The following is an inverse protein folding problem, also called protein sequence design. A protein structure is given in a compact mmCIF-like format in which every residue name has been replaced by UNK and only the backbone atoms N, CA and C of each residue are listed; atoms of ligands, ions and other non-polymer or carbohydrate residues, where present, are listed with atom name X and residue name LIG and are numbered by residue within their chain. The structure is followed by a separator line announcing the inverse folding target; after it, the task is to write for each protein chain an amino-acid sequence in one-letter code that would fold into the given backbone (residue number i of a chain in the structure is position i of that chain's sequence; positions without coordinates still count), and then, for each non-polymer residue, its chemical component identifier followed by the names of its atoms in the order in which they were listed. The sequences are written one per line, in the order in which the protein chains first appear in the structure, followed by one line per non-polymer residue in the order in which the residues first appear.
data_IF_987904432981
#
_entry.id   IF_987904432981
#
_cell.length_a   1.000
_cell.length_b   1.000
_cell.length_c   1.000
_cell.angle_alpha   90.00
_cell.angle_beta   90.00
_cell.angle_gamma   90.00
#
_symmetry.space_group_name_H-M   'P 1'
#
loop_
_entity.id
_entity.type
_entity.pdbx_description
1 polymer ?
#
# COMPACT_ATOMS: atom_id res chain seq x y z
N UNK A 1 -14.65 43.90 53.17
CA UNK A 1 -15.41 42.95 51.75
C UNK A 1 -13.92 42.86 51.16
N UNK A 2 -13.32 42.46 50.49
CA UNK A 2 -13.71 41.51 49.27
C UNK A 2 -13.42 41.79 48.15
N UNK A 3 -12.49 41.55 47.26
CA UNK A 3 -12.12 40.98 46.00
C UNK A 3 -11.36 41.30 44.97
N UNK A 4 -10.45 40.84 44.23
CA UNK A 4 -10.10 39.53 44.03
C UNK A 4 -8.96 39.19 43.30
N UNK A 5 -8.34 37.80 43.07
CA UNK A 5 -7.07 37.60 42.86
C UNK A 5 -7.44 37.30 41.10
N UNK A 6 -6.45 37.40 40.64
CA UNK A 6 -6.59 37.60 38.59
C UNK A 6 -5.50 36.85 38.60
N UNK A 7 -6.11 35.09 38.70
CA UNK A 7 -5.15 34.15 37.77
C UNK A 7 -4.80 34.21 37.08
N UNK A 8 -3.91 34.23 35.89
CA UNK A 8 -3.84 34.14 34.51
C UNK A 8 -3.91 33.13 34.08
N UNK A 9 -4.70 32.09 33.66
CA UNK A 9 -4.62 31.30 33.04
C UNK A 9 -3.90 31.23 31.88
N UNK A 10 -3.00 29.86 31.66
CA UNK A 10 -2.30 29.22 30.48
C UNK A 10 -3.46 28.67 29.55
N UNK A 11 -4.05 29.34 28.94
CA UNK A 11 -4.80 28.75 27.91
C UNK A 11 -4.12 28.78 26.56
N UNK A 12 -3.23 27.76 26.45
CA UNK A 12 -2.46 27.13 25.29
C UNK A 12 -2.39 25.76 25.10
N UNK A 13 -3.08 25.22 24.39
CA UNK A 13 -3.35 23.33 23.98
C UNK A 13 -4.18 23.21 23.25
N UNK A 14 -5.28 24.41 23.36
CA UNK A 14 -6.11 23.47 22.04
C UNK A 14 -6.54 24.13 20.56
N UNK A 15 -5.36 24.83 19.91
CA UNK A 15 -5.50 25.38 18.30
C UNK A 15 -4.95 24.30 17.85
N UNK A 16 -4.07 23.35 17.82
CA UNK A 16 -2.77 22.32 17.47
C UNK A 16 -3.68 21.25 16.87
N UNK A 17 -4.65 20.80 18.02
CA UNK A 17 -5.14 19.43 17.87
C UNK A 17 -6.12 19.77 16.72
N UNK A 18 -7.02 20.48 16.69
CA UNK A 18 -8.16 20.57 15.45
C UNK A 18 -7.58 20.82 14.26
N UNK A 19 -6.44 21.82 14.20
CA UNK A 19 -5.37 21.78 12.47
C UNK A 19 -5.22 20.38 12.01
N UNK A 20 -4.57 19.40 13.20
CA UNK A 20 -4.28 18.76 12.79
C UNK A 20 -4.73 17.42 12.23
N UNK A 21 -6.37 17.15 12.70
CA UNK A 21 -7.21 16.43 12.77
C UNK A 21 -8.02 16.64 11.48
N UNK A 22 -8.05 17.94 10.90
CA UNK A 22 -8.79 18.68 9.69
C UNK A 22 -7.99 18.72 8.27
N UNK A 23 -6.13 18.18 8.70
CA UNK A 23 -5.53 17.93 7.80
C UNK A 23 -5.46 16.53 7.60
N UNK A 24 -5.59 15.41 8.35
CA UNK A 24 -5.61 14.48 8.53
C UNK A 24 -7.04 14.03 7.92
N UNK A 25 -7.98 14.90 7.68
CA UNK A 25 -9.09 14.54 7.43
C UNK A 25 -9.24 14.69 5.52
N UNK A 26 -8.27 15.88 5.16
CA UNK A 26 -8.20 16.41 3.78
C UNK A 26 -7.09 15.69 3.23
N UNK A 27 -6.40 14.61 3.48
CA UNK A 27 -5.40 13.93 3.18
C UNK A 27 -6.38 12.54 2.82
N UNK A 28 -6.55 13.03 0.93
CA UNK A 28 -7.76 11.70 0.77
C UNK A 28 -7.17 10.25 0.01
N UNK A 29 -6.00 10.69 -0.41
CA UNK A 29 -5.61 9.44 -1.11
C UNK A 29 -4.61 8.68 -0.60
N UNK A 30 -4.74 7.72 -0.91
CA UNK A 30 -4.01 6.35 -0.39
C UNK A 30 -2.99 5.75 -1.76
N UNK A 31 -1.55 6.46 -1.19
CA UNK A 31 -0.75 5.83 -2.19
C UNK A 31 -0.10 4.52 -2.33
N UNK A 32 -0.66 3.83 -1.48
CA UNK A 32 -0.46 2.89 -1.01
C UNK A 32 -1.02 1.61 -2.42
N UNK A 33 -2.22 2.13 -2.88
CA UNK A 33 -2.36 1.56 -3.96
C UNK A 33 -1.66 1.70 -5.39
N UNK A 34 -1.03 2.30 -5.45
CA UNK A 34 -0.44 2.45 -7.06
C UNK A 34 0.04 1.35 -7.36
N UNK A 35 0.71 0.99 -6.82
CA UNK A 35 1.81 -0.56 -7.45
C UNK A 35 1.03 -1.50 -7.68
N UNK A 36 0.07 -2.25 -6.64
CA UNK A 36 -1.01 -2.95 -7.19
C UNK A 36 -2.24 -2.56 -8.58
N UNK A 37 -2.48 -1.62 -8.64
CA UNK A 37 -3.38 -0.70 -9.56
C UNK A 37 -2.31 -1.10 -10.70
N UNK A 38 -1.28 -0.69 -10.76
CA UNK A 38 -0.31 -0.97 -11.91
C UNK A 38 0.33 -2.39 -12.65
N UNK A 39 0.36 -3.07 -11.23
CA UNK A 39 0.54 -4.48 -11.77
C UNK A 39 -0.34 -5.79 -12.04
N UNK A 40 -1.17 -5.32 -11.82
CA UNK A 40 -2.45 -5.74 -12.21
C UNK A 40 -2.83 -6.05 -13.55
N UNK A 41 -2.50 -4.56 -14.27
CA UNK A 41 -2.84 -4.46 -15.88
C UNK A 41 -1.13 -5.21 -16.89
N UNK A 42 -0.20 -5.99 -16.10
CA UNK A 42 0.89 -6.52 -17.00
C UNK A 42 0.43 -7.48 -17.74
N UNK A 43 1.28 -7.61 -19.11
CA UNK A 43 0.54 -8.11 -20.01
C UNK A 43 -0.32 -7.59 -21.26
N UNK A 44 -0.91 -7.08 -20.46
CA UNK A 44 -2.01 -5.55 -21.25
C UNK A 44 -1.23 -5.43 -22.59
N UNK A 45 -1.69 -5.36 -24.04
CA UNK A 45 -0.94 -5.33 -25.26
C UNK A 45 -1.06 -3.58 -25.43
N UNK A 46 0.29 -3.47 -26.26
CA UNK A 46 0.65 -2.36 -26.30
C UNK A 46 -0.14 -1.60 -27.69
N UNK A 47 -1.10 -0.37 -27.45
CA UNK A 47 -1.98 0.26 -28.69
C UNK A 47 -1.49 1.89 -28.48
N UNK A 48 -0.85 2.20 -29.56
CA UNK A 48 -0.99 3.63 -29.84
C UNK A 48 -2.56 4.41 -29.72
N UNK A 49 -2.16 5.34 -28.72
CA UNK A 49 -3.65 6.07 -28.71
C UNK A 49 -3.93 5.28 -27.84
N UNK A 50 -4.14 4.10 -27.46
CA UNK A 50 -4.77 3.11 -26.25
C UNK A 50 -4.98 3.76 -25.18
N UNK A 51 -5.93 3.95 -24.09
CA UNK A 51 -6.17 3.64 -22.85
C UNK A 51 -7.24 3.43 -21.88
N UNK A 52 -7.13 1.42 -22.72
CA UNK A 52 -7.86 0.63 -21.90
C UNK A 52 -7.52 0.07 -22.08
N UNK A 53 -7.94 -1.34 -21.26
CA UNK A 53 -7.62 -2.87 -20.89
C UNK A 53 -7.46 -3.52 -22.21
N UNK A 54 -8.09 -3.01 -23.34
CA UNK A 54 -8.25 -3.71 -24.87
C UNK A 54 -6.49 -3.55 -25.21
N UNK A 55 -5.83 -2.42 -24.71
CA UNK A 55 -4.35 -2.48 -25.21
C UNK A 55 -4.09 -0.66 -24.51
N UNK A 56 -2.79 -0.47 -24.10
CA UNK A 56 -2.66 0.89 -23.59
C UNK A 56 -1.07 1.99 -24.72
N UNK A 57 -1.04 2.87 -24.63
CA UNK A 57 0.26 3.41 -24.87
C UNK A 57 0.70 3.89 -23.72
N UNK A 58 1.85 4.04 -23.57
CA UNK A 58 2.50 4.19 -22.09
C UNK A 58 1.50 5.47 -21.02
N UNK A 59 1.67 6.76 -22.20
CA UNK A 59 0.85 7.68 -21.42
C UNK A 59 -0.63 6.92 -21.09
N UNK A 60 -1.68 6.69 -22.08
CA UNK A 60 -2.69 5.54 -21.22
C UNK A 60 -2.63 4.60 -20.30
N UNK A 61 -1.82 4.05 -20.33
CA UNK A 61 -1.45 3.26 -19.29
C UNK A 61 -1.32 4.24 -17.68
N UNK A 62 -0.18 5.07 -17.87
CA UNK A 62 -0.13 5.81 -16.68
C UNK A 62 -1.55 6.60 -16.35
N UNK A 63 -1.91 6.83 -17.40
CA UNK A 63 -3.44 7.58 -17.13
C UNK A 63 -4.40 7.24 -16.31
N UNK A 64 -4.50 5.88 -17.21
CA UNK A 64 -5.45 4.88 -16.01
C UNK A 64 -5.14 4.41 -14.41
N UNK A 65 -3.97 4.36 -14.70
CA UNK A 65 -3.39 3.62 -13.08
C UNK A 65 -3.48 5.05 -12.14
N UNK A 66 -2.84 6.18 -12.36
CA UNK A 66 -3.16 7.09 -11.66
C UNK A 66 -4.64 7.54 -11.10
N UNK A 67 -5.36 7.78 -12.64
CA UNK A 67 -6.83 8.45 -12.37
C UNK A 67 -8.04 6.75 -11.34
N UNK A 68 -7.28 5.13 -11.32
CA UNK A 68 -8.06 4.42 -10.53
C UNK A 68 -7.28 4.73 -8.77
N UNK A 69 -6.56 5.94 -8.72
CA UNK A 69 -6.14 6.59 -7.36
C UNK A 69 -6.77 7.44 -7.03
N UNK A 70 -7.17 8.33 -7.92
CA UNK A 70 -8.01 9.57 -8.04
C UNK A 70 -6.92 10.63 -8.14
N UNK A 71 -6.39 10.60 -8.94
CA UNK A 71 -5.06 11.22 -9.45
C UNK A 71 -5.20 11.66 -11.12
N UNK A 72 -5.50 12.70 -11.79
CA UNK A 72 -5.39 13.04 -13.34
C UNK A 72 -3.77 13.62 -13.51
N UNK A 73 -3.43 12.89 -14.74
CA UNK A 73 -2.44 13.25 -15.33
C UNK A 73 -2.90 13.57 -17.11
N UNK A 74 -1.94 14.54 -17.83
CA UNK A 74 -2.08 15.04 -19.26
C UNK A 74 -2.26 13.84 -20.09
N UNK A 75 -2.25 13.77 -21.22
CA UNK A 75 -2.85 12.99 -21.82
C UNK A 75 -1.23 11.98 -22.42
N UNK A 76 -0.29 12.86 -22.74
CA UNK A 76 0.74 13.02 -23.29
C UNK A 76 2.06 12.66 -22.67
N UNK A 77 2.60 11.93 -22.72
CA UNK A 77 4.30 11.27 -21.97
C UNK A 77 5.17 13.11 -22.09
N UNK A 78 5.04 13.46 -23.36
CA UNK A 78 5.84 15.29 -23.20
C UNK A 78 4.94 16.08 -22.14
N UNK A 79 3.93 15.87 -22.13
CA UNK A 79 3.00 17.09 -21.05
C UNK A 79 3.02 16.61 -19.88
N UNK A 80 3.11 15.19 -19.88
CA UNK A 80 3.41 14.49 -18.45
C UNK A 80 5.31 15.34 -18.09
N UNK A 81 5.49 15.19 -18.44
CA UNK A 81 7.26 15.61 -18.50
C UNK A 81 7.27 17.20 -17.57
N UNK A 82 6.19 18.06 -18.27
CA UNK A 82 5.77 19.39 -18.06
C UNK A 82 5.23 19.80 -16.68
N UNK A 83 4.65 18.44 -16.35
CA UNK A 83 4.16 18.86 -15.12
C UNK A 83 5.20 18.13 -13.82
N UNK A 84 4.96 18.50 -12.27
CA UNK A 84 4.78 17.90 -11.37
C UNK A 84 6.61 18.31 -10.99
N UNK A 85 6.77 18.05 -10.09
CA UNK A 85 8.52 18.37 -8.93
C UNK A 85 9.41 17.36 -10.12
N UNK A 86 10.40 18.57 -10.56
CA UNK A 86 11.86 17.25 -10.96
C UNK A 86 12.14 16.93 -9.87
N UNK A 87 12.80 15.58 -10.43
CA UNK A 87 13.12 14.39 -9.46
C UNK A 87 14.72 13.88 -10.25
N UNK A 88 15.80 13.72 -8.74
CA UNK A 88 17.09 13.42 -9.21
C UNK A 88 16.71 12.22 -9.55
N UNK A 89 17.52 11.20 -10.49
CA UNK A 89 17.64 9.91 -10.84
C UNK A 89 17.30 8.74 -9.24
N UNK A 90 18.54 9.57 -8.45
CA UNK A 90 19.28 8.90 -6.90
C UNK A 90 18.02 9.07 -5.48
N UNK A 91 16.57 9.81 -5.89
CA UNK A 91 15.75 10.40 -5.11
C UNK A 91 14.35 9.48 -5.64
N UNK A 92 14.04 9.16 -6.64
CA UNK A 92 13.03 8.36 -7.02
C UNK A 92 12.22 7.44 -6.12
N UNK A 93 11.21 7.93 -5.96
CA UNK A 93 10.11 6.91 -4.98
C UNK A 93 9.13 6.75 -5.93
N UNK A 94 8.71 5.38 -5.09
CA UNK A 94 7.61 4.28 -5.91
C UNK A 94 6.35 5.68 -6.12
N UNK A 95 5.41 5.71 -7.90
CA UNK A 95 4.75 6.27 -8.25
C UNK A 95 5.50 8.02 -8.58
N UNK A 96 7.05 7.84 -8.61
CA UNK A 96 7.52 9.12 -9.85
C UNK A 96 7.35 8.88 -11.18
N UNK A 97 7.01 9.68 -12.33
CA UNK A 97 7.12 9.20 -13.72
C UNK A 97 8.52 9.31 -13.87
N UNK A 98 8.89 7.84 -14.47
CA UNK A 98 10.41 8.21 -15.27
C UNK A 98 10.09 8.64 -17.04
N UNK A 99 11.17 8.88 -17.62
CA UNK A 99 11.02 9.68 -19.02
C UNK A 99 12.12 8.83 -19.89
N UNK A 100 11.80 8.78 -21.66
CA UNK A 100 13.06 8.23 -21.84
C UNK A 100 12.74 8.35 -23.36
N UNK A 101 13.52 9.18 -23.86
CA UNK A 101 13.94 9.43 -25.50
C UNK A 101 13.93 7.90 -26.08
N UNK A 102 13.11 6.97 -26.67
CA UNK A 102 13.02 6.21 -27.29
C UNK A 102 12.75 6.37 -28.90
N UNK A 103 12.07 6.90 -29.45
CA UNK A 103 12.35 8.04 -30.62
C UNK A 103 13.44 8.84 -31.46
N UNK A 104 14.55 9.00 -30.56
CA UNK A 104 15.94 9.71 -30.83
C UNK A 104 15.55 11.42 -31.01
N UNK A 105 13.73 11.73 -30.60
CA UNK A 105 14.06 13.33 -30.68
C UNK A 105 12.70 13.67 -29.31
N UNK A 106 13.47 13.79 -28.14
CA UNK A 106 12.74 14.40 -26.61
C UNK A 106 11.95 13.12 -25.77
N UNK A 107 10.75 13.75 -25.24
CA UNK A 107 10.17 12.80 -24.19
C UNK A 107 9.38 11.91 -24.95
N UNK A 108 9.71 10.49 -25.30
CA UNK A 108 8.66 9.75 -26.48
C UNK A 108 8.01 8.40 -25.58
N UNK A 109 8.83 8.15 -24.38
CA UNK A 109 8.36 7.14 -23.47
C UNK A 109 8.63 7.41 -22.20
N UNK A 110 7.29 6.97 -21.59
CA UNK A 110 7.05 6.87 -19.96
C UNK A 110 7.24 5.27 -18.82
N UNK A 111 6.74 5.70 -17.96
CA UNK A 111 6.44 4.35 -17.04
C UNK A 111 6.84 5.19 -15.69
N UNK A 112 5.75 4.46 -14.60
CA UNK A 112 6.10 4.59 -13.22
C UNK A 112 6.99 3.56 -12.65
N UNK A 113 7.66 4.79 -12.00
CA UNK A 113 8.81 3.75 -10.50
C UNK A 113 7.74 3.12 -9.72
N UNK A 114 8.50 1.95 -9.65
CA UNK A 114 8.31 0.85 -8.25
C UNK A 114 8.85 0.50 -7.59
N UNK A 115 9.96 0.64 -7.39
CA UNK A 115 10.89 0.74 -6.48
C UNK A 115 11.87 -0.06 -6.77
N UNK A 116 13.03 -0.10 -5.75
CA UNK A 116 14.45 -1.49 -6.69
C UNK A 116 15.05 -0.55 -8.15
N UNK A 117 14.92 0.45 -8.25
CA UNK A 117 15.22 1.09 -9.44
C UNK A 117 14.74 0.02 -10.70
N UNK A 118 13.45 -0.55 -10.59
CA UNK A 118 12.43 -0.98 -11.17
C UNK A 118 11.30 0.32 -11.47
N UNK A 119 10.27 0.19 -13.06
CA UNK A 119 9.84 0.97 -13.57
C UNK A 119 8.44 -0.41 -14.08
N UNK A 120 7.47 0.32 -14.28
CA UNK A 120 6.28 -0.36 -14.92
C UNK A 120 5.72 0.64 -16.01
N UNK A 121 5.68 -0.06 -17.15
CA UNK A 121 5.52 0.88 -18.29
C UNK A 121 4.69 -0.39 -19.68
N UNK A 122 4.08 0.38 -20.31
CA UNK A 122 3.28 0.02 -21.89
C UNK A 122 4.50 -0.18 -23.02
N UNK A 123 5.47 -1.52 -23.06
CA UNK A 123 6.33 -1.37 -24.21
C UNK A 123 5.38 -2.02 -25.59
N UNK A 124 6.05 -1.43 -26.31
CA UNK A 124 5.49 -1.51 -27.81
C UNK A 124 5.84 -2.84 -28.03
N UNK A 125 6.75 -3.78 -27.49
CA UNK A 125 6.76 -5.49 -28.22
C UNK A 125 6.62 -6.76 -26.98
N UNK A 126 6.39 -5.66 -25.97
CA UNK A 126 5.44 -6.66 -24.90
C UNK A 126 4.13 -6.11 -24.03
N UNK A 127 3.68 -5.06 -24.25
CA UNK A 127 2.50 -4.48 -23.82
C UNK A 127 3.36 -4.07 -22.31
N UNK A 128 2.56 -4.23 -21.23
CA UNK A 128 2.40 -3.79 -19.95
C UNK A 128 3.69 -4.67 -19.35
N UNK A 129 4.46 -4.28 -18.80
CA UNK A 129 5.76 -5.21 -17.93
C UNK A 129 6.58 -4.10 -17.26
N UNK A 130 6.98 -4.79 -16.83
CA UNK A 130 8.60 -4.16 -16.01
C UNK A 130 9.60 -4.44 -16.30
N UNK A 131 10.44 -3.28 -16.07
CA UNK A 131 11.99 -3.34 -16.51
C UNK A 131 12.52 -2.44 -16.00
N UNK A 132 14.05 -2.97 -16.10
CA UNK A 132 14.76 -1.94 -14.92
C UNK A 132 15.70 -0.71 -15.51
N UNK A 133 15.76 0.23 -14.80
CA UNK A 133 16.47 1.35 -15.18
C UNK A 133 18.29 1.20 -15.21
N UNK A 134 18.75 -0.11 -15.38
CA UNK A 134 19.90 -0.11 -15.07
C UNK A 134 20.03 -0.92 -16.32
N UNK A 135 19.00 -1.60 -17.11
CA UNK A 135 19.16 -1.82 -17.84
C UNK A 135 19.37 -0.87 -19.55
N UNK A 136 20.78 -1.33 -19.98
CA UNK A 136 21.57 -0.79 -21.24
C UNK A 136 20.87 0.10 -21.93
N UNK A 137 19.45 0.03 -22.60
CA UNK A 137 18.70 0.27 -23.17
C UNK A 137 18.02 1.93 -22.16
N UNK A 138 17.35 1.44 -21.16
CA UNK A 138 16.78 2.33 -20.49
C UNK A 138 17.46 3.59 -20.13
N UNK A 139 18.95 3.08 -19.33
CA UNK A 139 19.90 3.91 -19.18
C UNK A 139 20.38 4.83 -20.07
N UNK A 140 20.50 4.42 -21.57
CA UNK A 140 21.24 5.49 -22.19
C UNK A 140 19.80 6.54 -22.57
N UNK A 141 18.53 5.38 -22.80
CA UNK A 141 17.43 6.53 -23.09
C UNK A 141 16.92 7.30 -22.09
N UNK A 142 17.33 7.38 -20.81
CA UNK A 142 16.53 7.97 -19.81
C UNK A 142 16.91 9.60 -20.02
N UNK A 143 15.84 10.01 -19.42
CA UNK A 143 15.73 11.98 -19.31
C UNK A 143 15.58 12.50 -18.27
N UNK A 144 14.95 11.68 -17.30
CA UNK A 144 14.79 12.26 -16.24
C UNK A 144 13.71 11.99 -15.60
N UNK A 145 13.21 12.72 -14.56
CA UNK A 145 11.98 11.81 -13.93
C UNK A 145 11.38 13.41 -13.17
N UNK A 146 9.61 12.93 -13.15
CA UNK A 146 8.81 14.15 -12.08
C UNK A 146 7.77 12.73 -11.30
N UNK A 147 7.72 13.32 -10.24
CA UNK A 147 6.90 13.73 -9.02
C UNK A 147 5.77 14.08 -9.28
N UNK A 148 4.69 13.47 -9.23
CA UNK A 148 3.57 13.00 -9.33
C UNK A 148 2.61 13.70 -7.74
N UNK A 149 3.12 12.55 -7.06
CA UNK A 149 2.59 12.23 -5.50
C UNK A 149 3.06 13.61 -4.63
N UNK A 150 2.53 13.63 -4.30
CA UNK A 150 2.79 14.80 -3.04
C UNK A 150 3.51 14.47 -1.41
N UNK A 151 4.48 13.97 -2.00
CA UNK A 151 5.17 13.48 -0.68
C UNK A 151 6.05 14.70 0.35
N UNK A 152 5.98 15.17 1.24
CA UNK A 152 6.31 15.98 2.13
C UNK A 152 7.05 15.59 3.39
N UNK A 153 7.62 14.32 3.29
CA UNK A 153 8.49 13.85 4.54
C UNK A 153 9.46 12.68 3.44
N UNK A 154 10.37 12.03 3.97
CA UNK A 154 11.20 11.15 3.31
C UNK A 154 10.92 9.73 3.77
N UNK A 155 10.66 9.05 2.94
CA UNK A 155 10.54 7.43 2.98
C UNK A 155 11.07 6.87 4.15
N UNK A 156 10.35 6.48 5.47
CA UNK A 156 10.15 6.19 6.61
C UNK A 156 9.78 7.25 7.46
N UNK A 157 9.20 8.25 7.09
CA UNK A 157 8.43 9.46 8.41
C UNK A 157 7.21 9.72 7.65
N UNK A 158 6.61 10.14 8.46
CA UNK A 158 5.10 10.17 8.26
C UNK A 158 4.79 11.46 9.90
N UNK A 159 3.70 12.03 9.09
CA UNK A 159 3.13 13.23 9.98
C UNK A 159 2.60 12.77 11.29
N UNK A 160 2.24 11.81 11.30
CA UNK A 160 1.00 10.95 11.89
C UNK A 160 1.41 9.86 12.97
N UNK A 161 3.05 9.61 12.80
CA UNK A 161 3.55 8.56 13.28
C UNK A 161 5.02 9.02 13.98
N UNK A 162 5.14 9.15 14.97
CA UNK A 162 6.20 10.06 16.47
C UNK A 162 7.19 8.81 16.04
N UNK A 163 8.70 9.42 16.55
CA UNK A 163 9.62 8.85 16.79
C UNK A 163 9.74 7.61 18.39
N UNK A 164 8.33 8.67 18.67
CA UNK A 164 7.99 7.94 20.01
C UNK A 164 6.96 6.97 19.78
N UNK A 165 6.19 6.47 19.07
CA UNK A 165 5.50 5.89 18.63
C UNK A 165 5.45 4.42 18.53
N UNK A 166 4.63 3.45 19.39
CA UNK A 166 5.41 1.89 19.79
C UNK A 166 5.82 1.02 18.40
N UNK A 167 5.32 1.22 17.37
CA UNK A 167 5.26 0.76 16.07
C UNK A 167 6.08 1.75 15.41
N UNK A 168 6.78 2.75 15.93
CA UNK A 168 7.90 3.54 14.72
C UNK A 168 8.85 2.82 14.10
N UNK A 169 9.84 2.02 14.12
CA UNK A 169 10.53 1.11 13.83
C UNK A 169 10.07 -0.30 13.01
N UNK A 170 8.88 -0.48 12.90
CA UNK A 170 8.13 -1.05 12.33
C UNK A 170 7.88 -0.53 10.63
N UNK A 171 6.89 0.64 11.32
CA UNK A 171 6.52 1.37 10.27
C UNK A 171 7.51 2.10 9.11
N UNK A 172 8.41 2.47 9.97
CA UNK A 172 9.75 3.14 9.35
C UNK A 172 10.06 2.41 8.26
N UNK A 173 10.56 1.41 8.80
CA UNK A 173 11.43 -0.13 8.26
C UNK A 173 10.08 0.00 6.85
N UNK A 174 9.38 -0.63 7.27
CA UNK A 174 7.73 -0.91 5.85
C UNK A 174 7.95 0.07 5.07
N UNK A 175 7.63 1.51 5.49
CA UNK A 175 8.25 2.39 4.38
C UNK A 175 9.45 2.76 3.63
N UNK A 176 10.70 2.40 3.70
CA UNK A 176 12.00 2.45 3.65
C UNK A 176 11.92 1.45 2.35
N UNK A 177 11.35 0.31 2.66
CA UNK A 177 11.24 -0.78 1.80
C UNK A 177 10.29 -0.49 0.59
N UNK A 178 9.64 0.71 0.74
CA UNK A 178 9.01 1.30 -0.43
C UNK A 178 7.52 -0.19 -0.25
N UNK A 179 7.30 -0.62 0.81
CA UNK A 179 5.91 -1.69 1.11
C UNK A 179 5.33 -0.80 1.24
N UNK A 180 5.23 0.15 2.55
CA UNK A 180 4.07 1.06 2.93
C UNK A 180 4.57 2.14 2.46
N UNK A 181 4.04 3.08 1.89
CA UNK A 181 4.23 4.00 0.97
C UNK A 181 3.26 5.22 1.99
N UNK A 182 1.84 4.97 2.58
CA UNK A 182 1.27 5.81 2.99
C UNK A 182 -0.10 6.78 2.25
N UNK A 183 -0.34 7.91 2.61
CA UNK A 183 -1.59 8.94 1.55
C UNK A 183 -0.21 9.85 1.43
N UNK A 184 -1.48 10.67 0.75
CA UNK A 184 -1.08 12.47 0.37
C UNK A 184 -0.77 13.05 1.75
N UNK A 185 0.40 13.81 1.15
CA UNK A 185 1.46 14.64 2.47
C UNK A 185 2.07 13.65 3.44
N UNK A 186 2.11 12.07 3.02
CA UNK A 186 3.04 11.61 4.15
C UNK A 186 2.54 11.45 5.47
N UNK A 187 1.04 11.21 5.66
CA UNK A 187 0.43 10.64 6.41
C UNK A 187 0.36 9.19 6.81
N UNK A 188 0.31 8.65 7.35
CA UNK A 188 0.20 6.94 7.70
C UNK A 188 -1.01 6.54 7.99
N UNK A 189 -1.98 7.09 8.61
CA UNK A 189 -3.04 7.01 9.87
C UNK A 189 -3.19 5.49 10.66
N UNK A 190 -2.36 5.70 11.58
CA UNK A 190 -2.02 4.85 11.73
C UNK A 190 -3.44 3.97 12.75
N UNK A 191 -4.23 5.01 13.42
CA UNK A 191 -5.72 4.16 14.10
C UNK A 191 -6.72 3.86 12.91
N UNK A 192 -6.34 4.35 11.74
CA UNK A 192 -7.50 4.20 10.98
C UNK A 192 -7.71 2.35 11.05
N UNK A 193 -8.69 1.80 10.61
CA UNK A 193 -9.00 0.14 10.45
C UNK A 193 -8.57 -0.05 8.81
N UNK A 194 -7.47 -1.43 8.73
CA UNK A 194 -6.95 -1.63 7.63
C UNK A 194 -8.39 -2.91 6.65
N UNK A 195 -8.51 -2.33 5.86
CA UNK A 195 -9.21 -3.18 4.68
C UNK A 195 -9.37 -4.50 4.44
N UNK A 196 -9.68 -5.72 4.28
CA UNK A 196 -9.42 -6.27 3.40
C UNK A 196 -9.15 -6.30 1.86
N UNK A 197 -8.83 -5.76 1.01
CA UNK A 197 -8.46 -5.19 -0.08
C UNK A 197 -6.93 -4.57 0.28
N UNK A 198 -6.50 -4.16 1.25
CA UNK A 198 -5.83 -3.34 1.46
C UNK A 198 -4.73 -4.69 2.14
N UNK A 199 -5.09 -5.66 2.85
CA UNK A 199 -4.25 -6.52 3.20
C UNK A 199 -3.97 -7.92 2.13
N UNK A 200 -4.60 -7.39 1.41
CA UNK A 200 -4.23 -8.75 -0.24
C UNK A 200 -3.44 -7.88 -1.01
N UNK A 201 -3.15 -6.47 -1.51
CA UNK A 201 -2.44 -6.04 -1.64
C UNK A 201 -1.02 -5.81 -1.32
N UNK A 202 -0.95 -5.77 0.45
CA UNK A 202 0.68 -5.87 0.80
C UNK A 202 1.01 -7.12 0.85
N UNK A 203 0.28 -8.49 1.04
CA UNK A 203 0.90 -9.95 0.75
C UNK A 203 0.96 -10.28 -0.77
N UNK A 204 0.00 -9.76 -1.13
CA UNK A 204 0.75 -9.93 -2.74
C UNK A 204 1.69 -9.33 -3.08
N UNK A 205 2.22 -7.99 -2.81
CA UNK A 205 3.10 -7.50 -3.25
C UNK A 205 4.52 -8.30 -2.57
N UNK A 206 4.81 -8.38 -1.18
CA UNK A 206 5.57 -9.03 -0.35
C UNK A 206 5.96 -10.46 -0.85
N UNK A 207 4.55 -10.76 -0.93
CA UNK A 207 5.11 -12.52 -1.48
C UNK A 207 5.48 -12.52 -2.97
N UNK A 208 5.34 -11.30 -3.82
CA UNK A 208 6.00 -11.69 -5.37
C UNK A 208 4.91 -12.41 -5.92
N UNK A 209 3.75 -11.52 -5.92
CA UNK A 209 2.85 -12.51 -6.53
C UNK A 209 1.99 -12.61 -7.65
N UNK A 210 1.71 -12.97 -8.72
CA UNK A 210 1.24 -12.57 -10.13
C UNK A 210 0.05 -12.01 -9.75
N UNK A 211 0.17 -10.40 -9.83
CA UNK A 211 -0.93 -9.78 -10.21
C UNK A 211 -1.65 -9.66 -11.71
N UNK A 212 -1.17 -10.37 -12.49
CA UNK A 212 -1.97 -10.17 -13.98
C UNK A 212 -3.34 -10.81 -14.19
N UNK A 213 -3.54 -11.67 -13.34
CA UNK A 213 -5.08 -12.51 -13.47
C UNK A 213 -5.84 -11.57 -13.23
N UNK A 214 -6.75 -10.90 -14.27
CA UNK A 214 -7.64 -10.08 -13.68
C UNK A 214 -9.17 -11.05 -13.77
N UNK A 215 -9.37 -11.84 -14.21
CA UNK A 215 -10.57 -12.50 -14.00
C UNK A 215 -11.14 -12.29 -12.53
N UNK A 216 -12.93 -11.99 -12.79
CA UNK A 216 -13.74 -11.34 -12.27
C UNK A 216 -14.36 -12.27 -11.64
N UNK A 217 -14.09 -12.98 -9.97
CA UNK A 217 -14.61 -14.25 -9.38
C UNK A 217 -15.97 -13.81 -8.14
N UNK A 218 -15.61 -12.62 -8.06
CA UNK A 218 -16.34 -12.14 -7.04
C UNK A 218 -17.37 -11.07 -7.35
N UNK A 219 -18.57 -11.18 -7.28
CA UNK A 219 -19.51 -9.94 -7.78
C UNK A 219 -19.40 -8.48 -7.07
N UNK A 220 -18.87 -8.19 -5.96
CA UNK A 220 -18.28 -7.08 -5.42
C UNK A 220 -16.76 -6.38 -5.89
N UNK A 221 -16.56 -7.11 -6.76
CA UNK A 221 -14.97 -6.49 -7.02
C UNK A 221 -15.05 -6.45 -8.66
N UNK A 222 -15.19 -4.98 -8.62
CA UNK A 222 -15.08 -4.63 -10.21
C UNK A 222 -14.20 -4.82 -11.18
N UNK A 223 -14.19 -4.47 -12.37
CA UNK A 223 -13.11 -5.40 -13.09
C UNK A 223 -11.91 -4.06 -13.30
N UNK A 224 -12.43 -3.25 -12.89
CA UNK A 224 -11.76 -1.49 -12.58
C UNK A 224 -11.31 -1.73 -11.21
N UNK A 225 -11.28 -2.46 -9.94
CA UNK A 225 -10.63 -1.94 -9.24
C UNK A 225 -9.47 -2.62 -8.62
N UNK A 226 -8.99 -1.53 -8.01
CA UNK A 226 -7.77 -1.01 -8.00
C UNK A 226 -6.66 -2.39 -7.49
N UNK A 227 -7.15 -3.23 -6.54
CA UNK A 227 -6.63 -4.30 -5.82
C UNK A 227 -7.03 -5.56 -6.61
N UNK A 228 -7.88 -5.32 -7.94
CA UNK A 228 -8.68 -6.75 -8.31
C UNK A 228 -7.24 -7.92 -8.81
N UNK A 229 -6.42 -7.65 -9.68
CA UNK A 229 -4.96 -8.60 -9.69
C UNK A 229 -5.20 -8.83 -8.45
N UNK A 230 -4.26 -8.40 -6.87
CA UNK A 230 -3.94 -9.05 -5.68
C UNK A 230 -4.87 -9.70 -5.89
N UNK A 231 -6.27 -9.38 -5.35
CA UNK A 231 -7.47 -10.18 -4.70
C UNK A 231 -7.06 -11.44 -5.27
N UNK A 232 -7.66 -11.66 -6.99
CA UNK A 232 -7.08 -12.33 -7.45
C UNK A 232 -5.87 -13.37 -6.90
N UNK A 233 -4.74 -13.00 -6.82
CA UNK A 233 -3.32 -13.57 -6.66
C UNK A 233 -3.39 -14.11 -5.14
N UNK A 234 -4.16 -13.96 -4.12
CA UNK A 234 -4.13 -14.43 -2.63
C UNK A 234 -5.14 -15.35 -2.51
N UNK A 235 -6.14 -15.22 -3.29
CA UNK A 235 -7.31 -16.59 -3.75
C UNK A 235 -7.00 -17.82 -4.24
N UNK A 236 -5.81 -17.67 -5.19
CA UNK A 236 -5.31 -18.93 -5.83
C UNK A 236 -4.34 -19.11 -5.06
N UNK A 237 -3.65 -18.05 -4.42
CA UNK A 237 -2.85 -18.93 -3.31
C UNK A 237 -3.26 -19.67 -1.92
N UNK A 238 -4.87 -19.72 -2.00
CA UNK A 238 -5.54 -19.75 -0.68
C UNK A 238 -4.69 -18.95 0.60
N UNK A 239 -4.88 -17.92 0.43
CA UNK A 239 -4.43 -16.86 1.79
C UNK A 239 -5.64 -16.34 1.92
N UNK A 240 -6.09 -15.69 1.43
CA UNK A 240 -7.67 -15.15 1.93
C UNK A 240 -8.67 -15.35 0.22
N UNK A 241 -9.80 -15.78 1.45
CA UNK A 241 -10.97 -16.58 0.58
C UNK A 241 -11.65 -14.94 0.45
N UNK A 242 -13.23 -15.29 -0.04
CA UNK A 242 -14.29 -15.14 0.40
C UNK A 242 -15.79 -15.61 0.60
N UNK A 243 -16.54 -15.55 0.41
CA UNK A 243 -17.68 -15.83 1.22
C UNK A 243 -18.98 -15.70 0.36
N UNK A 244 -19.99 -16.53 0.00
CA UNK A 244 -21.12 -16.55 -0.62
C UNK A 244 -21.09 -15.49 -1.66
N UNK A 245 -19.85 -15.71 -3.32
CA UNK A 245 -19.39 -15.16 -3.77
C UNK A 245 -18.76 -13.53 -4.04
N UNK A 246 -18.57 -13.35 -2.93
CA UNK A 246 -18.01 -12.07 -2.83
C UNK A 246 -16.69 -11.44 -1.78
N UNK A 247 -16.23 -10.76 -2.19
CA UNK A 247 -14.65 -10.41 -1.33
C UNK A 247 -14.61 -9.54 -0.01
N UNK A 248 -15.82 -8.88 0.11
CA UNK A 248 -15.85 -8.07 1.15
C UNK A 248 -14.29 -7.06 0.59
N UNK A 249 -14.28 -6.40 -0.30
CA UNK A 249 -12.81 -5.62 -0.65
C UNK A 249 -12.71 -4.35 0.85
N UNK A 250 -13.93 -3.55 0.80
CA UNK A 250 -14.02 -2.74 2.04
C UNK A 250 -14.39 -2.90 3.25
N UNK A 251 -14.43 -4.52 3.72
CA UNK A 251 -14.66 -4.57 5.17
C UNK A 251 -13.76 -4.51 5.98
N UNK A 252 -13.52 -4.36 7.09
CA UNK A 252 -12.44 -4.40 8.18
C UNK A 252 -11.27 -5.66 7.95
N UNK A 253 -10.76 -6.21 8.94
CA UNK A 253 -10.26 -7.75 8.89
C UNK A 253 -10.67 -7.73 10.15
N UNK A 254 -11.03 -8.44 11.45
CA UNK A 254 -10.56 -8.88 12.95
C UNK A 254 -9.39 -9.29 13.12
N UNK A 255 -8.57 -8.94 14.56
CA UNK A 255 -7.56 -9.79 14.39
C UNK A 255 -7.53 -11.10 14.54
N UNK A 256 -8.43 -12.01 14.84
CA UNK A 256 -8.81 -13.61 14.53
C UNK A 256 -8.60 -13.96 12.90
N UNK A 257 -9.07 -13.08 12.32
CA UNK A 257 -9.70 -13.09 10.42
C UNK A 257 -8.08 -12.93 10.17
N UNK A 258 -7.00 -11.44 10.66
CA UNK A 258 -5.95 -11.27 10.17
C UNK A 258 -4.53 -12.33 10.70
N UNK A 259 -4.89 -12.43 11.84
CA UNK A 259 -4.15 -14.59 12.45
C UNK A 259 -4.59 -15.41 11.22
N UNK A 260 -5.58 -15.72 10.71
CA UNK A 260 -5.48 -16.35 10.32
C UNK A 260 -5.00 -16.20 8.57
N UNK A 261 -5.07 -15.53 8.24
CA UNK A 261 -4.58 -14.89 6.68
C UNK A 261 -3.13 -14.39 6.83
N UNK A 262 -2.26 -14.41 8.25
CA UNK A 262 -0.86 -14.53 8.11
C UNK A 262 -0.42 -16.14 8.28
N UNK A 263 -1.00 -16.54 9.23
CA UNK A 263 -0.64 -18.19 9.48
C UNK A 263 -0.16 -18.59 7.42
N UNK A 264 -1.16 -18.65 7.34
CA UNK A 264 -1.75 -19.49 5.52
C UNK A 264 -0.63 -18.24 4.89
N UNK A 265 -0.62 -17.15 4.88
CA UNK A 265 0.72 -16.31 4.00
C UNK A 265 2.12 -16.96 4.16
N UNK A 266 2.40 -16.97 5.60
CA UNK A 266 4.18 -17.19 6.08
C UNK A 266 4.04 -18.66 6.32
N UNK A 267 2.96 -19.97 6.37
CA UNK A 267 3.13 -21.04 6.76
C UNK A 267 3.12 -21.47 8.43
N UNK A 268 2.89 -20.75 8.66
CA UNK A 268 3.46 -20.32 10.84
C UNK A 268 2.69 -21.78 11.11
N UNK A 269 3.58 -22.14 12.04
CA UNK A 269 3.03 -23.00 12.95
C UNK A 269 2.44 -22.97 14.36
N UNK A 270 1.43 -23.70 14.70
CA UNK A 270 1.47 -23.79 16.05
C UNK A 270 2.30 -24.07 17.06
N UNK A 271 2.23 -23.73 18.05
CA UNK A 271 3.45 -24.45 19.30
C UNK A 271 3.24 -25.38 20.07
N UNK A 272 4.22 -26.02 20.70
CA UNK A 272 4.10 -27.69 21.09
C UNK A 272 2.85 -27.45 22.24
N UNK A 273 3.68 -26.16 22.70
CA UNK A 273 2.16 -25.32 24.06
C UNK A 273 1.67 -24.09 24.04
N UNK A 274 0.37 -24.57 23.61
CA UNK A 274 -0.71 -23.15 23.47
C UNK A 274 0.03 -21.88 24.63
N UNK A 275 0.07 -20.98 24.55
CA UNK A 275 -0.14 -19.41 25.26
C UNK A 275 -1.80 -19.61 25.24
N UNK A 276 -2.02 -19.29 26.59
CA UNK A 276 -3.39 -18.95 26.89
C UNK A 276 -4.11 -17.82 26.83
N UNK A 277 -4.90 -17.32 26.30
CA UNK A 277 -5.73 -15.93 26.25
C UNK A 277 -7.33 -16.10 27.15
N UNK A 278 -7.51 -15.05 27.81
CA UNK A 278 -8.57 -14.93 28.28
C UNK A 278 -10.29 -15.08 27.64
N UNK A 279 -10.05 -14.56 26.50
CA UNK A 279 -11.33 -14.80 25.33
C UNK A 279 -11.26 -15.61 24.15
N UNK A 280 -9.75 -16.81 24.21
CA UNK A 280 -9.64 -17.30 22.85
C UNK A 280 -9.55 -18.83 23.31
N UNK A 281 -11.03 -19.52 23.95
CA UNK A 281 -11.51 -20.91 23.92
C UNK A 281 -10.55 -22.20 23.00
N UNK A 282 -10.49 -23.16 23.43
CA UNK A 282 -9.54 -23.53 22.17
C UNK A 282 -11.04 -24.48 21.26
N UNK A 283 -12.30 -24.15 21.23
CA UNK A 283 -13.27 -24.42 20.56
C UNK A 283 -13.72 -23.32 19.42
N UNK A 284 -13.22 -22.20 19.61
CA UNK A 284 -12.44 -20.68 18.79
C UNK A 284 -12.06 -21.40 17.70
N UNK A 285 -12.71 -20.42 16.74
CA UNK A 285 -12.34 -21.22 14.96
C UNK A 285 -10.81 -20.64 14.31
N UNK A 286 -10.48 -19.29 15.06
CA UNK A 286 -9.25 -18.80 14.79
C UNK A 286 -8.05 -19.44 15.72
N UNK A 287 -8.68 -20.51 16.61
CA UNK A 287 -7.53 -20.65 17.81
C UNK A 287 -5.95 -21.30 17.26
N UNK A 288 -6.48 -22.26 16.33
CA UNK A 288 -4.82 -22.95 15.87
C UNK A 288 -3.57 -21.37 15.31
N UNK A 289 -4.78 -20.48 14.49
CA UNK A 289 -3.95 -19.49 13.89
C UNK A 289 -3.36 -18.40 14.81
N UNK A 290 -4.24 -18.35 15.96
CA UNK A 290 -4.04 -17.21 17.47
C UNK A 290 -2.74 -17.81 17.90
N UNK A 291 -2.56 -19.31 17.88
CA UNK A 291 -1.56 -19.55 18.77
C UNK A 291 0.02 -19.83 18.21
N UNK A 292 -0.23 -19.56 16.53
CA UNK A 292 0.43 -20.24 15.71
C UNK A 292 1.45 -18.40 15.80
N UNK A 293 0.53 -17.54 15.46
CA UNK A 293 1.20 -15.64 15.81
C UNK A 293 1.89 -15.55 17.26
N UNK A 294 0.81 -15.51 18.19
CA UNK A 294 1.56 -16.38 19.56
C UNK A 294 3.24 -16.59 19.86
N UNK A 295 3.27 -17.45 19.60
CA UNK A 295 4.46 -18.34 19.22
C UNK A 295 5.88 -17.97 18.72
N UNK A 296 5.57 -17.33 17.30
CA UNK A 296 6.20 -16.23 16.30
C UNK A 296 6.24 -14.86 16.97
N UNK A 297 5.48 -15.04 18.22
CA UNK A 297 5.96 -13.50 19.05
C UNK A 297 5.21 -12.35 18.17
N UNK A 298 4.86 -12.55 16.78
CA UNK A 298 3.68 -11.87 15.89
C UNK A 298 2.57 -10.88 16.60
N UNK A 299 1.80 -11.57 17.59
CA UNK A 299 0.74 -11.22 18.16
C UNK A 299 0.79 -11.74 19.72
N UNK A 300 1.13 -10.59 20.41
CA UNK A 300 1.40 -10.72 22.07
C UNK A 300 0.22 -11.48 22.87
N UNK A 301 -0.89 -10.54 22.50
CA UNK A 301 -1.77 -10.08 23.06
C UNK A 301 -2.03 -8.45 24.11
N UNK A 302 -2.27 -8.33 24.78
CA UNK A 302 -2.81 -7.44 25.26
C UNK A 302 -2.61 -7.35 26.82
N UNK A 303 -2.28 -6.31 27.67
CA UNK A 303 -2.09 -6.37 28.91
C UNK A 303 -2.90 -7.15 30.03
N UNK A 304 -4.26 -7.35 29.63
CA UNK A 304 -5.23 -7.84 30.35
C UNK A 304 -5.12 -9.18 30.33
N UNK A 305 -4.01 -9.88 29.54
CA UNK A 305 -4.62 -11.36 29.22
C UNK A 305 -5.19 -11.93 27.71
N UNK A 306 -6.08 -10.62 27.61
CA UNK A 306 -6.87 -11.18 25.85
C UNK A 306 -6.03 -10.89 25.00
N UNK A 307 -6.88 -12.13 23.89
CA UNK A 307 -6.31 -11.58 22.78
C UNK A 307 -7.22 -10.06 22.08
N UNK A 308 -8.39 -10.42 22.18
CA UNK A 308 -9.43 -9.47 21.21
C UNK A 308 -9.60 -9.85 19.99
N UNK A 309 -10.09 -11.49 19.70
CA UNK A 309 -10.31 -11.80 18.29
C UNK A 309 -10.87 -11.00 17.54
N UNK A 310 -11.85 -10.36 17.60
CA UNK A 310 -13.25 -9.94 16.78
C UNK A 310 -12.57 -8.16 16.99
N UNK A 311 -12.23 -8.03 17.35
CA UNK A 311 -11.82 -6.42 17.07
C UNK A 311 -10.92 -6.18 16.05
N UNK A 312 -11.72 -5.03 15.11
CA UNK A 312 -11.37 -4.42 13.96
C UNK A 312 -9.60 -4.24 14.25
N UNK A 313 -8.81 -4.71 13.11
CA UNK A 313 -7.27 -4.28 12.90
C UNK A 313 -6.56 -3.03 12.63
N UNK A 314 -6.23 -2.20 12.92
CA UNK A 314 -5.89 -0.91 12.85
C UNK A 314 -4.39 -0.69 11.87
N UNK A 315 -4.51 -0.25 11.17
CA UNK A 315 -3.24 0.03 9.77
C UNK A 315 -2.00 -0.42 9.95
N UNK A 316 -1.58 0.57 11.97
CA UNK A 316 0.08 0.70 12.69
C UNK A 316 -0.53 -0.85 13.57
N UNK A 317 -1.17 -1.33 13.54
CA UNK A 317 -1.33 -2.95 14.13
C UNK A 317 -1.04 -3.88 13.40
N UNK A 318 -1.36 -4.26 11.94
CA UNK A 318 -1.23 -4.66 10.74
C UNK A 318 0.24 -4.14 10.32
N UNK A 319 0.84 -3.26 10.32
CA UNK A 319 2.18 -2.83 9.96
C UNK A 319 2.90 -3.53 10.73
N UNK A 320 2.96 -3.54 12.08
CA UNK A 320 3.54 -4.02 13.17
C UNK A 320 3.46 -5.81 12.91
N UNK A 321 2.18 -6.73 12.69
CA UNK A 321 1.98 -7.92 12.61
C UNK A 321 2.53 -8.36 10.87
N UNK A 322 2.47 -7.57 10.12
CA UNK A 322 3.49 -7.56 8.75
C UNK A 322 4.75 -7.87 9.01
N UNK A 323 5.45 -6.74 9.04
CA UNK A 323 6.55 -6.21 9.41
C UNK A 323 7.80 -7.81 10.91
N UNK A 324 6.51 -8.04 11.75
CA UNK A 324 7.39 -9.39 12.13
C UNK A 324 7.16 -10.54 11.81
N UNK A 325 6.33 -10.93 10.78
CA UNK A 325 5.81 -11.73 9.87
C UNK A 325 6.81 -12.41 9.12
N UNK A 326 7.29 -10.87 8.76
CA UNK A 326 8.59 -11.06 7.46
C UNK A 326 9.83 -11.49 8.12
N UNK A 327 9.96 -11.33 9.08
CA UNK A 327 11.33 -11.90 9.70
C UNK A 327 11.67 -12.80 10.62
N UNK A 328 10.31 -13.79 10.87
CA UNK A 328 10.41 -14.70 11.15
C UNK A 328 11.39 -15.85 10.74
#
# INVERSE_FOLDING_TARGET
MRRQLVLALLLGGSVFAAGARAEQAEASVNYDHIVPAAKQYIGVPYRWGGTTVKGFDCSGFIRHVYQSIGIDTPRTAADMYRMGKRVDKSALRVGDLVFFNTSGKGVSHAGIYIGNNRFIHSSSSKGVTISSLNDSYWKKTYIGAKRVLAYRLAPGQFQDVSPSHWAFDEVRTLSEQELVIGYEDSYFKPDEPITRAEVAAYLAEYLDLNLSDRSVPFNDVPDGYWALGAIRAVQKQGIMNGSNGKFHPEDTLTRAQLAAVLTRAFRLQPPAAAKSFTDVPPSFWAFRDIQALAAAGIATGRTDGSFGPNDPVTRVQFAAFLYRAMHQ
#
